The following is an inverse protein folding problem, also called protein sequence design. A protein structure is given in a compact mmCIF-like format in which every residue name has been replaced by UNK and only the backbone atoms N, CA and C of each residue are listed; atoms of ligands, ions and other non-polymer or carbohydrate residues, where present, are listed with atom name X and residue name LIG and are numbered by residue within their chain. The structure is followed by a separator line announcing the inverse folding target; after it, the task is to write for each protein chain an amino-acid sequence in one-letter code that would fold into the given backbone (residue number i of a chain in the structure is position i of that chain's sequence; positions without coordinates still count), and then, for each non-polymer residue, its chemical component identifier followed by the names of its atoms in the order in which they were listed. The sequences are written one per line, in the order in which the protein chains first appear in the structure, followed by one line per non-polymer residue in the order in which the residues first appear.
data_IF_186078145273
#
_entry.id   IF_186078145273
#
_cell.length_a   1.000
_cell.length_b   1.000
_cell.length_c   1.000
_cell.angle_alpha   90.00
_cell.angle_beta   90.00
_cell.angle_gamma   90.00
#
_symmetry.space_group_name_H-M   'P 1'
#
loop_
_entity.id
_entity.type
_entity.pdbx_description
1 polymer ?
#
# COMPACT_ATOMS: atom_id res chain seq x y z
N UNK A 1 -52.33 19.01 29.68
CA UNK A 1 -51.63 19.20 31.31
C UNK A 1 -50.50 18.57 31.26
N UNK A 2 -50.00 19.76 31.42
CA UNK A 2 -48.84 20.38 32.07
C UNK A 2 -48.08 19.30 33.08
N UNK A 3 -47.12 19.49 33.27
CA UNK A 3 -45.68 20.18 33.89
C UNK A 3 -44.32 20.03 33.49
N UNK A 4 -43.72 20.99 33.18
CA UNK A 4 -42.95 22.08 33.94
C UNK A 4 -41.26 21.58 34.81
N UNK A 5 -40.42 21.71 34.10
CA UNK A 5 -38.74 22.48 35.08
C UNK A 5 -38.82 21.84 36.21
N UNK A 6 -37.38 22.29 36.18
CA UNK A 6 -36.78 22.67 37.39
C UNK A 6 -35.63 21.20 37.72
N UNK A 7 -34.17 22.11 38.26
CA UNK A 7 -33.37 21.44 38.74
C UNK A 7 -32.01 21.72 38.43
N UNK A 8 -31.54 22.38 38.19
CA UNK A 8 -30.38 23.44 38.03
C UNK A 8 -29.75 22.82 39.92
N UNK A 9 -28.33 22.41 40.07
CA UNK A 9 -28.12 21.94 41.26
C UNK A 9 -26.27 22.14 40.78
N UNK A 10 -25.68 23.30 41.40
CA UNK A 10 -24.39 23.33 41.06
C UNK A 10 -23.80 22.55 42.12
N UNK A 11 -22.80 21.92 42.41
CA UNK A 11 -22.06 22.08 43.49
C UNK A 11 -20.45 22.14 43.21
N UNK A 12 -20.09 23.27 44.00
CA UNK A 12 -19.02 23.77 43.85
C UNK A 12 -18.27 23.57 45.35
N UNK A 13 -17.33 23.12 45.70
CA UNK A 13 -16.08 23.36 46.59
C UNK A 13 -15.47 21.97 47.00
N UNK A 14 -14.50 22.02 47.04
CA UNK A 14 -13.51 22.27 47.53
C UNK A 14 -12.38 21.36 48.08
N UNK A 15 -10.60 20.76 48.00
CA UNK A 15 -9.76 20.17 48.61
C UNK A 15 -8.75 20.23 47.62
N UNK A 16 -7.95 21.25 47.81
CA UNK A 16 -6.51 21.30 47.90
C UNK A 16 -5.70 20.67 48.87
N UNK A 17 -5.12 19.80 48.19
CA UNK A 17 -3.66 19.17 49.15
C UNK A 17 -2.85 19.54 48.25
N UNK A 18 -1.86 20.50 48.21
CA UNK A 18 -1.06 20.41 47.46
C UNK A 18 0.46 19.18 48.21
N UNK A 19 1.06 18.69 47.42
CA UNK A 19 2.36 17.80 47.71
C UNK A 19 3.50 18.44 46.55
N UNK A 20 3.72 18.96 46.26
CA UNK A 20 5.28 19.23 46.03
C UNK A 20 6.11 18.24 46.25
N UNK A 21 6.44 17.45 45.47
CA UNK A 21 7.79 16.46 45.59
C UNK A 21 8.48 17.14 44.98
N UNK A 22 9.40 18.00 45.25
CA UNK A 22 10.74 18.66 44.67
C UNK A 22 11.77 17.51 44.56
N UNK A 23 11.77 17.05 43.70
CA UNK A 23 13.14 16.06 43.58
C UNK A 23 14.52 17.14 43.41
N UNK A 24 15.37 16.65 44.05
CA UNK A 24 16.83 17.69 43.64
C UNK A 24 17.06 17.09 42.50
N UNK A 25 17.40 18.37 41.90
CA UNK A 25 18.54 18.33 40.61
C UNK A 25 19.67 17.69 40.67
N UNK A 26 20.11 16.57 40.12
CA UNK A 26 20.81 15.99 39.59
C UNK A 26 21.39 16.17 38.62
N UNK A 27 22.14 16.82 38.44
CA UNK A 27 23.64 16.77 36.86
C UNK A 27 23.59 15.67 36.22
N UNK A 28 23.10 15.19 35.57
CA UNK A 28 23.52 14.13 34.65
C UNK A 28 24.33 14.72 33.73
N UNK A 29 25.50 14.35 33.41
CA UNK A 29 26.44 14.85 32.56
C UNK A 29 26.29 13.55 31.36
N UNK A 30 25.17 14.13 30.53
CA UNK A 30 25.54 13.25 28.92
C UNK A 30 26.63 13.82 28.61
N UNK A 31 27.67 12.55 28.60
CA UNK A 31 28.63 12.23 27.69
C UNK A 31 28.38 11.78 26.31
N UNK A 32 28.19 12.15 25.47
CA UNK A 32 27.69 12.03 24.04
C UNK A 32 28.85 11.01 23.92
N UNK A 33 28.46 9.85 22.95
CA UNK A 33 29.37 8.99 22.66
C UNK A 33 29.89 9.39 21.12
N UNK A 34 30.76 9.62 21.01
CA UNK A 34 32.25 9.69 19.80
C UNK A 34 31.53 8.32 18.73
N UNK A 35 30.62 8.98 18.04
CA UNK A 35 30.64 8.02 16.94
C UNK A 35 32.08 8.51 15.69
N UNK A 36 32.55 6.68 15.78
CA UNK A 36 33.82 6.97 15.42
C UNK A 36 33.26 6.48 13.67
N UNK A 37 33.35 8.07 12.99
CA UNK A 37 33.45 7.76 11.81
C UNK A 37 34.13 6.64 11.01
N UNK A 38 33.84 5.06 10.66
CA UNK A 38 34.49 4.05 9.91
C UNK A 38 33.86 4.80 8.46
N UNK A 39 34.87 5.27 7.50
CA UNK A 39 34.70 5.52 6.34
C UNK A 39 34.76 3.95 5.62
N UNK A 40 33.93 3.19 5.19
CA UNK A 40 33.22 2.41 4.48
C UNK A 40 33.47 2.87 3.01
N UNK A 41 34.80 2.96 2.33
CA UNK A 41 35.13 2.98 0.62
C UNK A 41 33.94 2.42 0.15
N UNK A 42 32.86 3.01 -1.23
CA UNK A 42 32.07 2.21 -1.30
C UNK A 42 33.25 1.27 -2.76
N UNK A 43 32.81 0.24 -2.63
CA UNK A 43 33.44 -0.35 -3.67
C UNK A 43 32.97 0.06 -5.04
N UNK A 44 33.79 0.22 -5.98
CA UNK A 44 32.95 0.63 -7.49
C UNK A 44 32.81 -0.42 -8.04
N UNK A 45 31.79 -0.77 -8.86
CA UNK A 45 31.32 -1.36 -9.31
C UNK A 45 31.96 -0.99 -10.52
N UNK A 46 32.91 -2.02 -11.42
CA UNK A 46 33.63 -1.35 -12.55
C UNK A 46 32.44 -1.70 -13.93
N UNK A 47 32.53 -0.38 -14.19
CA UNK A 47 31.88 -0.55 -15.98
C UNK A 47 33.05 -1.15 -17.16
N UNK A 48 32.73 -2.20 -17.62
CA UNK A 48 33.35 -2.65 -18.46
C UNK A 48 33.37 -2.24 -19.99
N UNK A 49 34.27 -1.37 -20.21
CA UNK A 49 34.93 -0.85 -21.36
C UNK A 49 34.68 -2.28 -22.69
N UNK A 50 33.99 -2.30 -23.59
CA UNK A 50 34.58 -3.23 -24.46
C UNK A 50 35.41 -2.63 -25.62
N UNK A 51 36.42 -2.85 -25.85
CA UNK A 51 37.76 -2.26 -26.72
C UNK A 51 37.19 -2.53 -28.22
N UNK A 52 36.89 -1.47 -28.76
CA UNK A 52 37.02 -1.32 -30.34
C UNK A 52 37.57 -2.23 -31.26
N UNK A 53 37.56 -2.83 -31.96
CA UNK A 53 38.24 -3.47 -33.04
C UNK A 53 37.94 -2.87 -34.29
N UNK A 54 38.91 -2.54 -35.33
CA UNK A 54 38.93 -2.00 -36.15
C UNK A 54 38.60 -2.66 -37.47
N UNK A 55 38.25 -1.42 -38.51
CA UNK A 55 37.72 -1.68 -39.40
C UNK A 55 38.35 -2.29 -40.80
N UNK A 56 38.45 -3.62 -41.62
CA UNK A 56 38.61 -3.88 -42.37
C UNK A 56 37.88 -3.66 -44.01
N UNK A 57 37.83 -2.56 -44.64
CA UNK A 57 37.52 -2.63 -45.74
C UNK A 57 37.94 -3.92 -46.90
N UNK A 58 36.53 -4.49 -47.42
CA UNK A 58 37.14 -5.63 -48.68
C UNK A 58 36.07 -6.12 -49.43
N UNK A 59 36.13 -5.11 -50.29
CA UNK A 59 35.57 -5.37 -51.85
C UNK A 59 35.45 -6.74 -52.32
N UNK A 60 34.30 -7.25 -53.03
CA UNK A 60 33.52 -8.36 -53.41
C UNK A 60 32.38 -8.89 -53.96
N UNK A 61 32.38 -8.25 -55.16
CA UNK A 61 31.16 -8.56 -55.86
C UNK A 61 31.06 -9.95 -56.56
N UNK A 62 29.67 -10.68 -55.83
CA UNK A 62 29.12 -11.72 -57.04
C UNK A 62 27.88 -12.18 -56.72
N UNK A 63 27.14 -11.92 -57.82
CA UNK A 63 25.81 -12.90 -58.06
C UNK A 63 25.15 -13.67 -56.51
N UNK A 64 23.54 -13.40 -56.88
CA UNK A 64 22.44 -13.81 -56.61
C UNK A 64 22.41 -15.26 -56.81
N UNK A 65 21.40 -15.65 -55.62
CA UNK A 65 20.34 -16.88 -55.53
C UNK A 65 19.13 -16.66 -54.98
N UNK A 66 18.16 -16.35 -55.22
CA UNK A 66 17.00 -16.15 -54.39
C UNK A 66 16.68 -17.33 -53.82
N UNK A 67 16.99 -17.39 -52.31
CA UNK A 67 16.27 -18.72 -51.43
C UNK A 67 14.96 -17.90 -50.75
N UNK A 68 14.24 -18.53 -51.42
CA UNK A 68 12.76 -17.68 -50.65
C UNK A 68 12.58 -18.46 -49.44
N UNK A 69 13.05 -17.91 -48.36
CA UNK A 69 13.24 -18.06 -46.83
C UNK A 69 11.47 -18.10 -46.42
N UNK A 70 11.06 -19.20 -46.22
CA UNK A 70 9.67 -19.71 -45.02
C UNK A 70 10.03 -19.17 -44.02
N UNK A 71 10.08 -17.94 -44.00
CA UNK A 71 9.21 -16.88 -42.09
C UNK A 71 8.78 -17.75 -41.62
N UNK A 72 8.63 -18.87 -40.85
CA UNK A 72 8.19 -19.54 -40.01
C UNK A 72 7.64 -18.73 -38.95
N UNK A 73 6.24 -18.40 -39.49
CA UNK A 73 5.88 -17.62 -37.52
C UNK A 73 5.92 -17.92 -36.40
N UNK A 74 6.88 -18.10 -35.89
CA UNK A 74 6.80 -18.54 -34.65
C UNK A 74 5.22 -17.90 -33.99
N UNK A 75 4.49 -18.84 -33.72
CA UNK A 75 3.70 -18.47 -33.39
C UNK A 75 4.01 -18.19 -31.52
N UNK A 76 4.05 -16.77 -30.99
CA UNK A 76 4.14 -16.47 -29.50
C UNK A 76 3.07 -17.19 -29.19
N UNK A 77 3.34 -18.35 -28.56
CA UNK A 77 1.97 -19.22 -27.43
C UNK A 77 1.73 -18.14 -26.77
N UNK A 78 0.55 -17.64 -26.75
CA UNK A 78 -0.41 -17.14 -26.15
C UNK A 78 -0.15 -16.61 -24.72
N UNK A 79 0.43 -15.73 -24.26
CA UNK A 79 0.30 -15.74 -22.64
C UNK A 79 -1.03 -14.79 -22.78
N UNK A 80 -2.25 -15.89 -21.87
CA UNK A 80 -3.29 -15.95 -21.63
C UNK A 80 -3.15 -14.87 -20.86
N UNK A 81 -3.69 -13.53 -21.49
CA UNK A 81 -3.38 -12.16 -20.54
C UNK A 81 -3.86 -12.40 -19.00
N UNK A 82 -4.09 -12.78 -18.05
CA UNK A 82 -4.38 -12.83 -17.27
C UNK A 82 -5.21 -11.60 -16.58
N UNK A 83 -6.29 -11.21 -16.72
CA UNK A 83 -7.45 -10.36 -16.67
C UNK A 83 -6.63 -9.36 -15.53
N UNK A 84 -6.18 -7.86 -15.24
CA UNK A 84 -5.61 -7.45 -14.25
C UNK A 84 -6.85 -7.52 -13.13
N UNK A 85 -6.38 -7.59 -11.78
CA UNK A 85 -7.29 -8.09 -10.56
C UNK A 85 -8.13 -6.51 -10.56
N UNK A 86 -9.11 -6.06 -10.41
CA UNK A 86 -9.92 -4.89 -9.84
C UNK A 86 -9.72 -4.66 -8.14
N UNK A 87 -9.20 -3.39 -7.93
CA UNK A 87 -8.84 -3.13 -6.49
C UNK A 87 -9.99 -1.77 -6.26
N UNK A 88 -10.64 -2.10 -5.17
CA UNK A 88 -10.79 -1.29 -4.57
C UNK A 88 -10.17 -0.73 -3.28
N UNK A 89 -10.09 0.78 -2.38
CA UNK A 89 -9.67 1.38 -1.53
C UNK A 89 -10.70 1.81 -0.70
N UNK A 90 -10.82 0.98 0.63
CA UNK A 90 -11.88 1.89 1.49
C UNK A 90 -11.02 3.08 2.66
N UNK A 91 -10.91 4.37 2.28
CA UNK A 91 -9.82 4.88 2.85
C UNK A 91 -8.50 5.54 2.59
N UNK A 92 -8.40 6.67 2.00
CA UNK A 92 -7.58 7.02 1.67
C UNK A 92 -6.19 7.78 2.79
N UNK A 93 -5.85 7.64 3.50
CA UNK A 93 -5.17 7.59 4.33
C UNK A 93 -3.63 7.68 3.79
N UNK A 94 -3.12 7.69 5.13
CA UNK A 94 -1.48 7.25 5.07
C UNK A 94 -0.97 6.24 3.86
N UNK A 95 -2.03 5.24 4.16
CA UNK A 95 -1.81 3.59 3.99
C UNK A 95 -2.56 3.54 2.66
N UNK A 96 -3.32 4.14 2.79
CA UNK A 96 -4.39 3.56 1.53
C UNK A 96 -3.94 4.29 -0.10
N UNK A 97 -3.39 5.72 0.59
CA UNK A 97 -2.55 6.68 -1.06
C UNK A 97 -1.41 5.36 -1.98
N UNK A 98 -0.79 5.54 -0.77
CA UNK A 98 0.32 4.21 -1.30
C UNK A 98 -0.05 2.89 -1.42
N UNK A 99 -1.06 2.32 -1.31
CA UNK A 99 -1.55 1.25 -2.13
C UNK A 99 -2.07 1.60 -3.47
N UNK A 100 -2.55 2.55 -3.65
CA UNK A 100 -3.08 3.48 -4.92
C UNK A 100 -1.70 3.34 -5.80
N UNK A 101 -0.97 4.27 -5.35
CA UNK A 101 0.48 4.65 -5.71
C UNK A 101 0.56 3.17 -6.46
N UNK A 102 0.80 1.79 -5.62
CA UNK A 102 1.51 0.69 -6.16
C UNK A 102 0.59 0.23 -6.66
N UNK A 103 -0.81 0.42 -6.53
CA UNK A 103 -1.58 -0.33 -7.59
C UNK A 103 -1.74 -0.07 -9.06
N UNK A 104 -1.42 1.35 -9.02
CA UNK A 104 -1.40 1.99 -10.46
C UNK A 104 0.03 1.81 -11.34
N UNK A 105 0.82 1.28 -10.70
CA UNK A 105 2.23 0.90 -11.11
C UNK A 105 2.41 -0.94 -11.73
N UNK A 106 1.42 -1.49 -11.01
CA UNK A 106 1.23 -2.78 -10.90
C UNK A 106 0.63 -3.69 -12.56
N UNK A 107 1.17 -3.69 -13.53
CA UNK A 107 0.14 -4.60 -14.48
C UNK A 107 -0.83 -5.72 -14.16
N UNK A 108 -0.80 -6.34 -13.05
CA UNK A 108 -1.45 -7.56 -12.89
C UNK A 108 -2.91 -6.47 -11.63
N UNK A 109 -3.02 -5.21 -11.27
CA UNK A 109 -3.45 -4.79 -10.76
C UNK A 109 -4.24 -3.52 -11.72
N UNK A 110 -5.47 -3.48 -11.45
CA UNK A 110 -6.50 -2.50 -11.90
C UNK A 110 -7.23 -1.51 -10.51
N UNK A 111 -6.80 0.06 -10.14
CA UNK A 111 -7.15 0.42 -9.46
C UNK A 111 -8.86 1.30 -10.02
N UNK A 112 -9.65 0.32 -9.31
CA UNK A 112 -11.43 0.93 -9.75
C UNK A 112 -11.83 1.83 -8.74
N UNK A 113 -12.01 1.80 -7.85
CA UNK A 113 -12.34 2.54 -6.99
C UNK A 113 -11.74 3.46 -6.06
N UNK A 114 -12.14 4.42 -5.07
CA UNK A 114 -11.58 5.17 -3.94
C UNK A 114 -12.55 5.43 -3.56
N UNK A 115 -13.34 5.26 -1.88
CA UNK A 115 -13.82 5.41 -1.01
C UNK A 115 -13.27 6.40 0.01
N UNK A 116 -13.34 7.66 0.48
CA UNK A 116 -12.61 8.60 0.98
C UNK A 116 -14.00 9.48 1.35
N UNK A 117 -13.96 10.12 2.73
CA UNK A 117 -14.40 11.38 3.21
C UNK A 117 -14.44 13.13 2.75
N UNK A 118 -13.39 12.99 1.85
CA UNK A 118 -12.47 14.05 1.20
C UNK A 118 -13.27 14.48 -0.46
N UNK A 119 -12.74 15.43 -0.95
CA UNK A 119 -13.33 16.20 -2.04
C UNK A 119 -12.21 15.69 -3.07
N UNK A 120 -12.73 15.03 -3.94
CA UNK A 120 -11.82 15.24 -4.99
C UNK A 120 -10.39 15.79 -5.49
N UNK A 121 -10.52 16.74 -5.54
CA UNK A 121 -8.91 17.97 -5.44
C UNK A 121 -8.10 17.55 -4.03
N UNK A 122 -8.77 17.35 -2.97
CA UNK A 122 -7.98 17.10 -1.94
C UNK A 122 -7.56 15.76 -2.08
N UNK A 123 -7.83 15.04 -2.72
CA UNK A 123 -7.56 13.62 -2.70
C UNK A 123 -6.64 13.63 -4.02
N UNK A 124 -6.63 13.83 -5.05
CA UNK A 124 -5.67 14.39 -5.89
C UNK A 124 -4.46 15.04 -5.09
N UNK A 125 -4.36 15.88 -4.51
CA UNK A 125 -3.15 16.51 -3.95
C UNK A 125 -2.72 15.81 -3.19
N UNK A 126 -3.23 14.01 -2.18
CA UNK A 126 -2.79 13.30 -1.32
C UNK A 126 -2.44 12.14 -1.91
N UNK A 127 -2.47 12.28 -3.34
CA UNK A 127 -2.26 11.13 -4.17
C UNK A 127 -0.90 11.56 -4.72
N UNK A 128 -0.67 13.36 -4.76
CA UNK A 128 0.29 13.85 -5.56
C UNK A 128 1.65 13.66 -5.04
N UNK A 129 1.43 14.07 -3.48
CA UNK A 129 2.29 14.45 -2.48
C UNK A 129 2.08 13.88 -1.09
N UNK A 130 3.12 13.54 -0.94
CA UNK A 130 3.87 12.43 0.50
C UNK A 130 4.76 13.35 0.66
N UNK A 131 5.16 13.29 2.62
CA UNK A 131 6.49 13.66 2.96
C UNK A 131 7.59 12.58 3.54
N UNK A 132 7.03 11.61 3.22
CA UNK A 132 7.97 10.40 3.35
C UNK A 132 8.59 9.97 2.34
N UNK A 133 7.32 9.49 1.65
CA UNK A 133 7.16 8.76 -0.07
C UNK A 133 7.46 9.43 -1.64
N UNK A 134 7.64 10.77 -0.92
CA UNK A 134 7.55 11.84 -1.84
C UNK A 134 6.82 12.14 -2.61
N UNK A 135 6.73 12.76 -4.00
CA UNK A 135 6.27 13.35 -5.02
C UNK A 135 5.37 12.14 -5.89
N UNK A 136 4.86 11.59 -6.16
CA UNK A 136 4.08 10.89 -7.43
C UNK A 136 5.04 11.18 -8.52
N UNK A 137 5.28 9.54 -9.03
CA UNK A 137 5.85 10.34 -10.42
C UNK A 137 4.88 9.31 -11.11
N UNK A 138 4.48 10.53 -11.73
CA UNK A 138 2.96 10.59 -12.70
C UNK A 138 1.81 11.63 -12.76
N UNK A 139 1.25 11.44 -13.17
CA UNK A 139 -0.02 12.65 -13.49
C UNK A 139 -1.03 12.01 -13.08
N UNK A 140 -1.61 13.36 -12.32
CA UNK A 140 -3.23 12.80 -11.30
C UNK A 140 -3.89 14.36 -11.59
N UNK A 141 -5.12 13.88 -12.29
CA UNK A 141 -6.14 15.06 -12.83
C UNK A 141 -7.26 14.99 -11.88
N UNK A 142 -8.45 15.57 -11.77
CA UNK A 142 -9.48 16.00 -11.26
C UNK A 142 -10.17 15.77 -12.91
N UNK A 143 -11.88 14.95 -12.92
CA UNK A 143 -12.29 14.76 -13.78
C UNK A 143 -13.87 14.77 -13.20
N UNK A 144 -14.51 15.50 -12.84
CA UNK A 144 -15.40 15.73 -11.61
C UNK A 144 -15.12 14.92 -10.82
N UNK A 145 -15.85 14.25 -9.88
CA UNK A 145 -16.58 13.04 -8.87
C UNK A 145 -14.92 11.52 -9.35
N UNK A 146 -14.02 11.95 -9.95
CA UNK A 146 -13.28 10.73 -10.37
C UNK A 146 -11.99 11.26 -10.25
N UNK A 147 -10.50 10.52 -10.01
CA UNK A 147 -9.38 10.79 -10.19
C UNK A 147 -8.83 10.28 -11.75
N UNK A 148 -8.29 10.74 -12.78
CA UNK A 148 -7.45 10.52 -13.28
C UNK A 148 -6.14 10.74 -13.34
N UNK A 149 -5.57 8.81 -13.18
CA UNK A 149 -4.15 8.67 -12.74
C UNK A 149 -3.78 7.89 -13.83
N UNK A 150 -2.24 8.31 -14.64
CA UNK A 150 -1.66 8.10 -15.39
C UNK A 150 -2.60 7.74 -16.93
N UNK A 151 -3.79 8.57 -16.78
CA UNK A 151 -4.52 8.48 -17.53
C UNK A 151 -5.86 7.20 -17.66
N UNK A 152 -5.51 6.72 -16.52
CA UNK A 152 -6.47 5.66 -16.05
C UNK A 152 -7.73 6.54 -14.85
N UNK A 153 -9.03 6.12 -15.66
CA UNK A 153 -10.00 7.06 -14.95
C UNK A 153 -10.51 5.71 -13.26
N UNK A 154 -10.03 6.67 -12.27
CA UNK A 154 -10.53 6.02 -10.43
C UNK A 154 -11.76 7.10 -10.72
N UNK A 155 -12.66 5.74 -9.97
CA UNK A 155 -14.05 6.16 -9.40
C UNK A 155 -13.87 6.51 -7.89
N UNK A 156 -14.60 7.65 -7.67
CA UNK A 156 -14.47 8.13 -5.97
C UNK A 156 -15.96 7.88 -5.61
N UNK A 157 -15.67 7.17 -3.97
CA UNK A 157 -17.04 7.16 -3.31
C UNK A 157 -16.69 7.91 -2.18
N UNK A 158 -17.72 8.90 -1.56
CA UNK A 158 -17.87 9.70 -0.57
C UNK A 158 -18.20 9.18 0.56
N UNK A 159 -19.08 8.26 0.54
CA UNK A 159 -19.76 7.21 1.40
C UNK A 159 -19.35 6.50 3.42
N UNK A 160 -19.97 7.12 4.28
CA UNK A 160 -19.23 6.62 5.47
C UNK A 160 -19.89 4.98 5.65
N UNK A 161 -21.11 4.42 5.11
CA UNK A 161 -21.82 3.32 5.03
C UNK A 161 -21.01 2.49 4.11
N UNK A 162 -20.22 1.68 5.26
CA UNK A 162 -19.58 0.28 3.76
C UNK A 162 -20.40 -0.63 2.80
N UNK A 163 -21.68 -0.64 3.10
CA UNK A 163 -22.87 -1.10 2.57
C UNK A 163 -22.81 -0.25 1.43
N UNK A 164 -22.46 0.79 1.11
CA UNK A 164 -23.34 1.88 0.18
C UNK A 164 -21.90 2.09 -1.21
N UNK A 165 -20.97 1.54 -0.66
CA UNK A 165 -19.78 1.58 -1.48
C UNK A 165 -19.63 0.58 -2.45
N UNK A 166 -19.65 1.06 -3.79
CA UNK A 166 -20.28 0.64 -5.03
C UNK A 166 -19.27 -0.14 -6.04
N UNK A 167 -18.58 -1.11 -5.11
CA UNK A 167 -17.62 -2.42 -5.10
C UNK A 167 -18.09 -2.85 -6.48
N UNK A 168 -18.65 -3.56 -6.20
CA UNK A 168 -19.17 -4.57 -7.61
C UNK A 168 -19.61 -3.34 -8.58
N UNK A 169 -20.29 -2.56 -8.62
CA UNK A 169 -20.38 -1.98 -10.01
C UNK A 169 -19.30 -1.13 -10.14
N UNK A 170 -18.18 -1.30 -9.91
CA UNK A 170 -16.80 -0.87 -10.55
C UNK A 170 -15.67 -1.63 -10.60
N UNK A 171 -16.06 -3.27 -10.49
CA UNK A 171 -15.62 -4.24 -10.57
C UNK A 171 -14.28 -3.93 -9.63
N UNK A 172 -14.39 -3.93 -8.12
CA UNK A 172 -13.74 -3.96 -7.11
C UNK A 172 -13.82 -5.18 -6.87
N UNK A 173 -13.21 -5.94 -7.03
CA UNK A 173 -13.23 -7.33 -6.66
C UNK A 173 -12.53 -7.49 -5.29
N UNK A 174 -11.19 -6.87 -4.98
CA UNK A 174 -10.31 -6.91 -3.78
C UNK A 174 -10.56 -5.64 -3.23
N UNK A 175 -11.39 -5.54 -1.70
CA UNK A 175 -10.74 -4.27 -1.06
C UNK A 175 -9.59 -3.96 -0.35
N UNK A 176 -9.06 -3.31 -0.42
CA UNK A 176 -7.92 -2.54 1.01
C UNK A 176 -9.02 -2.18 1.87
N UNK A 177 -8.78 -2.12 3.21
CA UNK A 177 -9.49 -1.70 4.28
C UNK A 177 -8.80 -0.90 4.64
N UNK A 178 -8.69 0.30 4.59
CA UNK A 178 -7.25 1.06 5.13
C UNK A 178 -8.20 2.72 5.92
N UNK A 179 -9.40 1.98 6.63
CA UNK A 179 -9.55 3.27 7.64
C UNK A 179 -9.56 2.81 9.07
N UNK A 180 -9.11 1.99 9.52
CA UNK A 180 -8.79 1.13 10.67
C UNK A 180 -10.11 1.44 11.89
N UNK A 181 -11.11 1.28 10.68
CA UNK A 181 -12.52 0.94 11.56
C UNK A 181 -12.63 -0.41 11.41
N UNK A 182 -13.02 -1.01 10.42
CA UNK A 182 -13.35 -2.37 10.16
C UNK A 182 -12.70 -3.34 9.75
N UNK A 183 -11.89 -3.62 10.93
CA UNK A 183 -11.20 -4.40 11.11
C UNK A 183 -11.36 -6.18 11.94
N UNK A 184 -12.20 -6.66 11.50
CA UNK A 184 -13.20 -7.59 11.80
C UNK A 184 -14.09 -8.09 10.66
N UNK A 185 -13.57 -9.70 10.41
CA UNK A 185 -14.77 -10.67 9.72
C UNK A 185 -16.09 -10.01 9.23
N UNK A 186 -16.15 -9.91 10.82
CA UNK A 186 -17.98 -9.48 10.99
C UNK A 186 -18.14 -7.79 10.28
N UNK A 187 -17.46 -7.10 10.51
CA UNK A 187 -17.35 -5.73 9.85
C UNK A 187 -17.34 -5.18 8.17
N UNK A 188 -16.78 -6.37 7.85
CA UNK A 188 -16.42 -6.04 6.87
C UNK A 188 -17.59 -6.91 5.74
N UNK A 189 -18.53 -7.71 6.11
CA UNK A 189 -19.43 -8.28 5.83
C UNK A 189 -20.32 -7.40 4.95
N UNK A 190 -20.57 -5.83 5.07
CA UNK A 190 -20.88 -5.24 4.07
C UNK A 190 -20.38 -4.62 2.96
N UNK A 191 -19.18 -4.87 3.09
CA UNK A 191 -18.31 -4.43 1.91
C UNK A 191 -18.37 -5.89 1.03
N UNK A 192 -18.75 -7.06 1.64
CA UNK A 192 -18.58 -8.21 0.47
C UNK A 192 -20.44 -8.49 0.42
N UNK A 193 -21.19 -7.90 0.72
CA UNK A 193 -22.21 -7.60 0.13
C UNK A 193 -22.32 -6.33 -0.92
N UNK A 194 -21.52 -5.31 -1.05
CA UNK A 194 -21.52 -4.16 -1.65
C UNK A 194 -20.96 -4.77 -3.14
N UNK A 195 -20.78 -6.11 -3.26
CA UNK A 195 -19.60 -7.23 -4.26
C UNK A 195 -18.27 -7.25 -4.33
N UNK A 196 -17.71 -6.58 -3.01
CA UNK A 196 -16.42 -7.09 -2.89
C UNK A 196 -16.14 -8.78 -2.91
N UNK A 197 -15.07 -9.04 -3.43
CA UNK A 197 -15.01 -10.93 -3.36
C UNK A 197 -13.97 -10.90 -2.16
N UNK A 198 -13.04 -9.76 -1.87
CA UNK A 198 -12.23 -10.38 -0.77
C UNK A 198 -11.36 -8.64 -0.21
N UNK A 199 -11.53 -9.15 1.28
CA UNK A 199 -11.17 -7.61 2.13
C UNK A 199 -9.68 -7.60 2.81
N UNK A 200 -9.15 -6.89 2.61
CA UNK A 200 -7.54 -7.16 2.96
C UNK A 200 -7.54 -5.81 4.08
N UNK A 201 -7.30 -6.27 5.29
CA UNK A 201 -6.89 -4.98 6.51
C UNK A 201 -5.49 -4.86 6.33
N UNK A 202 -5.52 -3.27 5.79
CA UNK A 202 -4.23 -2.95 6.31
C UNK A 202 -3.56 -2.51 7.69
N UNK A 203 -4.48 -3.02 8.23
CA UNK A 203 -3.33 -3.73 9.66
C UNK A 203 -4.06 -4.90 10.20
N UNK A 204 -3.66 -4.89 11.98
CA UNK A 204 -4.06 -5.94 12.55
C UNK A 204 -5.40 -6.64 12.80
N UNK A 205 -5.66 -7.25 11.97
CA UNK A 205 -6.83 -7.83 13.02
C UNK A 205 -7.49 -8.06 13.98
N UNK A 206 -8.48 -7.89 14.32
CA UNK A 206 -9.32 -7.32 15.86
C UNK A 206 -10.12 -8.79 16.27
N UNK A 207 -10.11 -9.84 15.33
CA UNK A 207 -10.34 -11.31 15.54
C UNK A 207 -9.84 -11.96 15.06
N UNK A 208 -10.31 -13.37 15.22
CA UNK A 208 -9.28 -14.29 14.23
C UNK A 208 -9.09 -14.52 13.01
N UNK A 209 -9.29 -13.31 12.09
CA UNK A 209 -8.70 -13.04 11.19
C UNK A 209 -7.46 -13.74 10.44
N UNK A 210 -7.51 -14.67 9.82
CA UNK A 210 -5.58 -14.79 9.22
C UNK A 210 -5.11 -14.08 8.73
N UNK A 211 -3.93 -13.73 9.66
CA UNK A 211 -2.56 -12.68 9.11
C UNK A 211 -1.85 -13.55 8.49
N UNK A 212 -1.48 -13.00 7.38
CA UNK A 212 -0.48 -13.15 6.40
C UNK A 212 0.71 -12.08 6.49
N UNK A 213 2.19 -12.35 6.63
CA UNK A 213 3.18 -11.75 6.37
C UNK A 213 4.01 -12.21 5.11
N UNK A 214 3.99 -11.19 4.16
CA UNK A 214 4.88 -11.61 3.07
C UNK A 214 6.37 -12.43 3.20
N UNK A 215 6.44 -13.12 2.32
CA UNK A 215 8.18 -14.32 2.87
C UNK A 215 7.94 -14.89 4.36
N UNK A 216 6.62 -15.44 5.00
CA UNK A 216 7.01 -15.45 6.29
C UNK A 216 5.86 -16.80 5.83
N UNK A 217 4.90 -16.44 5.18
CA UNK A 217 3.34 -17.39 5.83
C UNK A 217 2.56 -17.12 4.43
N UNK A 218 2.73 -16.67 3.28
CA UNK A 218 2.09 -16.42 2.58
C UNK A 218 1.69 -17.63 2.32
N UNK A 219 2.20 -18.54 2.09
CA UNK A 219 1.84 -20.23 1.52
C UNK A 219 0.47 -20.60 2.18
N UNK A 220 0.14 -20.22 3.86
CA UNK A 220 -1.20 -20.40 5.15
C UNK A 220 -2.45 -20.36 3.63
N UNK A 221 -2.30 -18.99 2.99
CA UNK A 221 -3.83 -18.00 2.44
C UNK A 221 -4.39 -19.66 2.18
N UNK A 222 -5.44 -19.23 2.30
CA UNK A 222 -7.06 -20.26 1.51
C UNK A 222 -7.74 -19.36 1.16
N UNK A 223 -7.91 -19.34 -0.41
CA UNK A 223 -9.03 -18.55 -1.07
C UNK A 223 -10.52 -18.78 -0.90
N UNK A 224 -10.65 -19.61 -0.30
CA UNK A 224 -11.74 -19.59 0.94
C UNK A 224 -11.99 -18.60 1.65
N UNK A 225 -10.79 -17.99 2.33
CA UNK A 225 -10.52 -16.76 3.04
C UNK A 225 -11.47 -15.36 2.77
N UNK A 226 -12.62 -15.11 3.49
CA UNK A 226 -12.71 -13.81 2.54
C UNK A 226 -12.40 -12.65 2.87
N UNK A 227 -11.81 -12.40 4.37
CA UNK A 227 -10.70 -11.56 4.81
C UNK A 227 -9.73 -11.62 5.44
N UNK A 228 -8.67 -11.29 5.02
CA UNK A 228 -7.27 -11.10 5.94
C UNK A 228 -6.46 -10.15 6.16
N UNK A 229 -5.80 -10.00 6.72
CA UNK A 229 -5.24 -9.38 7.62
C UNK A 229 -3.55 -9.02 7.19
N UNK A 230 -3.31 -7.93 6.40
CA UNK A 230 -1.63 -7.89 5.89
C UNK A 230 -0.59 -7.38 7.20
N UNK A 231 -1.04 -7.82 8.49
CA UNK A 231 -0.66 -7.59 9.89
C UNK A 231 -0.34 -5.90 10.47
N UNK A 232 0.85 -5.41 10.99
CA UNK A 232 1.09 -4.38 11.54
C UNK A 232 2.44 -4.03 10.66
N UNK A 233 2.53 -2.98 10.56
CA UNK A 233 4.05 -1.61 10.17
C UNK A 233 5.37 -3.14 10.69
N UNK A 234 4.97 -2.72 11.82
CA UNK A 234 6.34 -3.06 13.12
C UNK A 234 6.14 -4.79 12.62
N UNK A 235 5.17 -5.63 12.62
CA UNK A 235 4.88 -6.78 12.29
C UNK A 235 6.05 -7.03 10.74
N UNK A 236 5.24 -6.75 9.87
CA UNK A 236 6.18 -6.65 8.63
C UNK A 236 7.59 -6.81 8.19
N UNK A 237 7.80 -5.79 9.61
CA UNK A 237 10.04 -5.52 9.54
C UNK A 237 9.98 -6.46 10.39
N UNK A 238 9.45 -6.69 11.39
CA UNK A 238 10.13 -7.73 12.73
C UNK A 238 9.73 -9.18 12.05
N UNK A 239 8.62 -10.19 11.73
CA UNK A 239 8.87 -11.38 11.70
C UNK A 239 9.69 -11.95 10.46
N UNK A 240 10.21 -11.46 9.29
CA UNK A 240 10.98 -11.74 8.11
C UNK A 240 12.43 -11.85 8.69
N UNK A 241 12.91 -10.88 9.69
CA UNK A 241 13.87 -10.52 10.06
C UNK A 241 14.50 -12.05 10.75
N UNK A 242 13.20 -12.52 12.01
CA UNK A 242 13.16 -13.31 13.28
C UNK A 242 12.99 -14.80 12.41
N UNK A 243 12.26 -14.62 10.99
CA UNK A 243 12.35 -16.21 10.17
C UNK A 243 13.72 -16.81 9.89
N UNK A 244 14.31 -15.28 9.71
CA UNK A 244 15.61 -15.80 8.62
C UNK A 244 16.29 -15.96 9.92
N UNK A 245 16.75 -15.46 11.24
CA UNK A 245 17.01 -15.71 12.69
C UNK A 245 17.16 -17.43 12.85
N UNK A 246 15.71 -17.83 12.98
CA UNK A 246 15.51 -19.02 13.20
C UNK A 246 15.59 -19.92 12.13
N UNK A 247 15.82 -19.58 11.17
CA UNK A 247 15.89 -20.64 10.23
C UNK A 247 17.88 -21.05 10.00
N UNK A 248 18.69 -19.97 10.06
CA UNK A 248 20.07 -19.71 10.65
C UNK A 248 20.64 -20.46 12.10
N UNK A 249 19.64 -20.29 13.05
CA UNK A 249 20.60 -20.34 14.28
C UNK A 249 19.71 -20.78 15.32
N UNK A 250 18.35 -21.15 15.20
CA UNK A 250 17.21 -21.71 15.73
C UNK A 250 16.88 -21.14 16.83
N UNK A 251 15.88 -20.61 17.23
CA UNK A 251 15.25 -19.41 18.54
C UNK A 251 13.98 -20.23 18.97
#
# INVERSE_FOLDING_TARGET
ANVAMAGVGAFAAAGALSGAFVAPAGQVQHSEPQMQRTNLRAAGYGSSQAAGVGAVAGLGAVAGLAAAGVAGKRASKGRTSMQAVGVGINGFGRIGRQVARIAMKDPETELKLINASYDADYLAYMMKYDTIHGKYDGTVEVDGDSLVIDGTKVALSHTRDPAEIPFGEHGADYVCESTGVFLTTEKVQPHLKAGAKKVIFSAPAKDDSHTIVMGVNESTYDPSMEAVSCASCTTNGLAPAVRVLQEKFGI
#
